data_IF_133760641940
#
_entry.id   IF_133760641940
#
_cell.length_a   1.000
_cell.length_b   1.000
_cell.length_c   1.000
_cell.angle_alpha   90.00
_cell.angle_beta   90.00
_cell.angle_gamma   90.00
#
_symmetry.space_group_name_H-M   'P 1'
#
loop_
_entity.id
_entity.type
_entity.pdbx_description
1 polymer ?
#
# COMPACT_ATOMS: atom_id res chain seq x y z
N UNK A 1 -41.82 -3.15 7.09
CA UNK A 1 -40.78 -3.76 5.98
C UNK A 1 -40.45 -2.37 5.34
N UNK A 2 -38.93 -2.11 6.00
CA UNK A 2 -38.01 -1.56 5.34
C UNK A 2 -36.84 -1.46 5.41
N UNK A 3 -36.06 -2.79 5.91
CA UNK A 3 -34.90 -3.28 6.03
C UNK A 3 -34.05 -3.99 5.41
N UNK A 4 -34.61 -4.61 4.73
CA UNK A 4 -34.06 -5.91 2.98
C UNK A 4 -33.67 -4.91 2.31
N UNK A 5 -34.06 -3.40 1.79
CA UNK A 5 -33.07 -3.05 0.75
C UNK A 5 -31.69 -3.01 1.07
N UNK A 6 -31.28 -2.59 2.15
CA UNK A 6 -29.62 -1.66 2.58
C UNK A 6 -28.42 -2.99 2.52
N UNK A 7 -29.11 -4.01 2.58
CA UNK A 7 -28.43 -4.62 3.00
C UNK A 7 -27.02 -4.86 1.78
N UNK A 8 -27.76 -5.40 0.23
CA UNK A 8 -26.87 -5.26 -0.69
C UNK A 8 -26.06 -4.18 -0.84
N UNK A 9 -26.04 -2.43 -0.53
CA UNK A 9 -25.53 -1.74 -0.79
C UNK A 9 -24.03 -1.70 0.10
N UNK A 10 -24.65 -2.19 1.61
CA UNK A 10 -23.44 -1.86 2.42
C UNK A 10 -22.15 -3.03 2.11
N UNK A 11 -22.73 -3.73 2.01
CA UNK A 11 -21.70 -5.47 1.54
C UNK A 11 -20.68 -5.04 0.66
N UNK A 12 -20.66 -4.62 -0.08
CA UNK A 12 -19.58 -4.45 -1.25
C UNK A 12 -18.70 -2.87 -0.33
N UNK A 13 -19.07 -2.11 -0.23
CA UNK A 13 -18.41 -0.75 0.73
C UNK A 13 -17.64 -1.60 2.28
N UNK A 14 -18.65 -2.93 2.71
CA UNK A 14 -17.65 -3.34 3.99
C UNK A 14 -16.27 -3.85 3.07
N UNK A 15 -16.38 -4.62 2.08
CA UNK A 15 -15.41 -5.90 1.38
C UNK A 15 -13.94 -4.80 1.26
N UNK A 16 -14.34 -3.41 0.24
CA UNK A 16 -13.64 -3.10 0.10
C UNK A 16 -12.67 -2.18 1.37
N UNK A 17 -13.58 -2.08 2.30
CA UNK A 17 -12.63 -1.24 3.75
C UNK A 17 -11.89 -2.82 4.19
N UNK A 18 -12.61 -3.98 3.61
CA UNK A 18 -11.68 -5.27 4.20
C UNK A 18 -10.68 -5.41 3.78
N UNK A 19 -10.84 -5.20 2.34
CA UNK A 19 -9.78 -4.88 1.75
C UNK A 19 -8.55 -4.01 1.84
N UNK A 20 -8.71 -3.20 2.05
CA UNK A 20 -7.84 -1.79 2.47
C UNK A 20 -7.35 -2.18 3.54
N UNK A 21 -7.89 -2.73 4.81
CA UNK A 21 -7.27 -3.16 6.02
C UNK A 21 -6.08 -4.35 5.85
N UNK A 22 -6.45 -5.20 4.88
CA UNK A 22 -5.79 -6.47 4.36
C UNK A 22 -4.38 -5.60 3.94
N UNK A 23 -4.69 -4.46 3.15
CA UNK A 23 -3.41 -3.88 2.65
C UNK A 23 -2.50 -3.46 3.30
N UNK A 24 -3.22 -2.76 4.49
CA UNK A 24 -2.59 -2.16 5.69
C UNK A 24 -1.83 -2.86 6.63
N UNK A 25 -2.66 -3.87 6.76
CA UNK A 25 -1.86 -5.05 7.93
C UNK A 25 -1.21 -5.70 7.53
N UNK A 26 -0.61 -5.63 5.79
CA UNK A 26 0.83 -5.95 5.01
C UNK A 26 1.94 -5.25 5.61
N UNK A 27 1.42 -4.53 5.54
CA UNK A 27 2.63 -2.62 5.65
C UNK A 27 3.16 -2.56 6.98
N UNK A 28 2.24 -2.78 8.15
CA UNK A 28 2.65 -2.81 9.41
C UNK A 28 2.89 -4.36 10.10
N UNK A 29 3.08 -5.26 9.04
CA UNK A 29 3.88 -7.01 9.13
C UNK A 29 2.74 -8.10 10.40
N UNK A 30 2.02 -7.27 10.41
CA UNK A 30 0.86 -7.84 11.62
C UNK A 30 0.51 -9.85 11.47
N UNK A 31 0.57 -10.77 12.15
CA UNK A 31 0.54 -11.61 11.81
C UNK A 31 -1.12 -11.96 11.91
N UNK A 32 -1.19 -12.58 10.16
CA UNK A 32 -2.74 -12.18 9.75
C UNK A 32 -3.39 -13.51 10.69
N UNK A 33 -2.72 -14.18 11.75
CA UNK A 33 -3.31 -15.21 12.88
C UNK A 33 -4.08 -14.49 13.94
N UNK A 34 -3.41 -13.49 14.30
CA UNK A 34 -4.78 -12.37 15.31
C UNK A 34 -5.33 -11.84 14.48
N UNK A 35 -5.27 -11.83 13.38
CA UNK A 35 -6.57 -11.43 12.66
C UNK A 35 -7.55 -12.46 12.82
N UNK A 36 -7.29 -13.54 12.60
CA UNK A 36 -8.16 -14.69 12.72
C UNK A 36 -9.03 -15.29 14.21
N UNK A 37 -7.87 -15.02 15.05
CA UNK A 37 -8.20 -15.00 16.61
C UNK A 37 -9.19 -13.57 17.06
N UNK A 38 -9.02 -12.07 16.22
CA UNK A 38 -9.62 -11.11 16.69
C UNK A 38 -11.29 -11.71 16.11
N UNK A 39 -11.59 -12.02 15.31
CA UNK A 39 -12.77 -12.47 14.52
C UNK A 39 -13.45 -13.27 15.33
N UNK A 40 -12.58 -14.21 16.16
CA UNK A 40 -13.42 -15.47 16.60
C UNK A 40 -13.89 -14.90 18.12
N UNK A 41 -12.82 -14.21 18.78
CA UNK A 41 -12.97 -13.52 20.13
C UNK A 41 -14.05 -12.48 19.78
N UNK A 42 -14.43 -11.63 18.64
CA UNK A 42 -15.89 -10.92 18.49
C UNK A 42 -16.76 -11.48 18.56
N UNK A 43 -16.59 -12.97 17.72
CA UNK A 43 -17.83 -13.89 17.54
C UNK A 43 -18.12 -14.14 18.95
N UNK A 44 -17.47 -15.09 19.76
CA UNK A 44 -17.95 -15.23 21.37
C UNK A 44 -18.22 -14.47 22.07
N UNK A 45 -18.02 -12.96 21.40
CA UNK A 45 -18.22 -11.76 22.51
C UNK A 45 -19.92 -11.51 22.20
N UNK A 46 -20.21 -11.65 20.66
CA UNK A 46 -21.55 -11.10 20.12
C UNK A 46 -22.63 -12.47 20.39
N UNK A 47 -22.23 -13.49 20.80
CA UNK A 47 -22.95 -14.99 21.00
C UNK A 47 -24.39 -14.60 22.38
N UNK A 48 -23.94 -14.36 23.15
CA UNK A 48 -24.90 -13.60 24.22
C UNK A 48 -25.34 -12.70 24.02
N UNK A 49 -25.28 -11.86 23.15
CA UNK A 49 -26.52 -10.65 22.51
C UNK A 49 -27.44 -11.31 21.73
N UNK A 50 -26.79 -12.30 20.47
CA UNK A 50 -27.43 -12.56 19.74
C UNK A 50 -28.74 -13.64 20.58
N UNK A 51 -28.16 -14.52 21.10
CA UNK A 51 -29.09 -15.55 22.01
C UNK A 51 -30.80 -14.69 22.48
N UNK A 52 -30.29 -12.95 23.49
CA UNK A 52 -31.38 -12.52 23.47
C UNK A 52 -32.31 -11.71 22.63
N UNK A 53 -31.44 -11.69 21.06
CA UNK A 53 -32.44 -10.88 20.11
C UNK A 53 -33.05 -11.69 18.95
N UNK A 54 -32.78 -13.22 19.44
CA UNK A 54 -33.03 -13.59 17.43
C UNK A 54 -33.65 -15.04 17.53
N UNK A 55 -33.55 -15.31 19.12
CA UNK A 55 -34.92 -16.76 19.80
C UNK A 55 -35.07 -17.88 18.71
N UNK A 56 -36.04 -17.95 17.91
CA UNK A 56 -35.70 -19.22 17.07
C UNK A 56 -34.89 -19.01 15.94
N UNK A 57 -34.38 -18.11 15.93
CA UNK A 57 -33.76 -17.89 14.46
C UNK A 57 -32.31 -17.39 14.60
N UNK A 58 -31.77 -17.96 15.94
CA UNK A 58 -30.55 -17.94 16.68
C UNK A 58 -29.53 -18.49 15.55
N UNK A 59 -29.76 -19.67 14.74
CA UNK A 59 -28.98 -20.72 14.71
C UNK A 59 -28.78 -20.73 12.92
N UNK A 60 -30.13 -19.95 12.21
CA UNK A 60 -29.47 -18.92 10.99
C UNK A 60 -28.53 -17.85 11.39
N UNK A 61 -28.68 -17.00 12.53
CA UNK A 61 -27.93 -15.82 12.11
C UNK A 61 -26.45 -15.92 12.53
N UNK A 62 -26.31 -17.26 13.56
CA UNK A 62 -24.92 -17.77 14.04
C UNK A 62 -24.68 -18.18 12.67
N UNK A 63 -24.83 -19.38 11.77
CA UNK A 63 -24.36 -19.36 10.53
C UNK A 63 -23.78 -18.65 9.84
N UNK A 64 -25.23 -17.71 9.34
CA UNK A 64 -24.43 -16.66 8.78
C UNK A 64 -23.31 -15.79 9.14
N UNK A 65 -22.77 -15.36 10.40
CA UNK A 65 -22.02 -14.50 11.11
C UNK A 65 -20.74 -15.71 10.87
N UNK A 66 -20.35 -16.83 10.71
CA UNK A 66 -19.60 -17.68 10.25
C UNK A 66 -19.31 -17.81 8.79
N UNK A 67 -20.40 -17.52 8.30
CA UNK A 67 -19.90 -17.25 7.08
C UNK A 67 -19.21 -15.92 6.56
N UNK A 68 -19.99 -14.68 6.89
CA UNK A 68 -19.39 -13.46 7.38
C UNK A 68 -18.10 -13.57 8.02
N UNK A 69 -17.84 -14.11 8.94
CA UNK A 69 -16.20 -14.34 9.36
C UNK A 69 -16.03 -14.29 8.59
N UNK A 70 -15.80 -16.13 8.07
CA UNK A 70 -14.97 -16.91 6.69
C UNK A 70 -14.66 -15.84 5.71
N UNK A 71 -15.65 -15.34 5.25
CA UNK A 71 -15.31 -14.32 3.64
C UNK A 71 -14.42 -13.03 4.41
N UNK A 72 -14.73 -12.26 5.34
CA UNK A 72 -13.50 -11.65 6.07
C UNK A 72 -12.52 -11.81 6.22
N UNK A 73 -11.92 -12.80 6.67
CA UNK A 73 -10.60 -13.62 6.44
C UNK A 73 -9.96 -13.93 5.31
N UNK A 74 -10.87 -14.37 4.43
CA UNK A 74 -10.23 -14.94 3.19
C UNK A 74 -10.08 -13.56 2.72
N UNK A 75 -10.56 -12.81 2.82
CA UNK A 75 -10.52 -11.05 1.78
C UNK A 75 -9.08 -10.06 2.39
N UNK A 76 -9.51 -10.03 3.81
CA UNK A 76 -8.00 -9.54 4.44
C UNK A 76 -6.79 -10.34 4.41
N UNK A 77 -6.49 -11.58 4.26
CA UNK A 77 -6.29 -12.73 4.26
C UNK A 77 -5.13 -12.90 2.45
N UNK A 78 -6.45 -12.50 1.69
CA UNK A 78 -5.84 -12.30 0.44
C UNK A 78 -5.50 -10.89 -0.12
N UNK A 79 -5.73 -9.80 0.25
CA UNK A 79 -5.13 -8.41 0.14
C UNK A 79 -3.93 -8.33 1.05
N UNK A 80 -3.71 -8.96 2.44
CA UNK A 80 -2.80 -9.17 2.95
C UNK A 80 -1.63 -9.67 2.36
N UNK A 81 -1.60 -11.22 1.51
CA UNK A 81 -0.65 -11.63 0.70
C UNK A 81 -0.05 -10.79 -0.63
N UNK A 82 -1.42 -10.77 -1.19
CA UNK A 82 -1.55 -10.08 -2.41
C UNK A 82 -0.28 -8.65 -2.67
N UNK A 83 -0.51 -7.94 -1.35
CA UNK A 83 0.75 -6.83 -0.84
C UNK A 83 1.72 -7.40 -0.49
N UNK A 84 2.13 -8.53 -0.06
CA UNK A 84 3.15 -9.10 0.19
C UNK A 84 3.95 -9.45 -1.00
N UNK A 85 2.95 -10.48 -2.17
CA UNK A 85 3.62 -10.73 -3.43
C UNK A 85 3.97 -9.34 -4.03
N UNK A 86 3.16 -8.86 -4.06
CA UNK A 86 3.46 -7.43 -5.28
C UNK A 86 5.18 -6.63 -4.77
N UNK A 87 5.06 -6.56 -3.10
CA UNK A 87 6.35 -5.76 -3.05
C UNK A 87 7.70 -6.40 -2.92
N UNK A 88 7.43 -8.13 -3.16
CA UNK A 88 8.71 -8.77 -3.10
C UNK A 88 8.78 -9.24 -4.63
N UNK A 89 7.87 -9.13 -5.47
CA UNK A 89 7.98 -9.21 -7.10
C UNK A 89 8.56 -7.33 -7.28
N UNK A 90 8.01 -6.67 -6.98
CA UNK A 90 9.17 -5.14 -7.05
C UNK A 90 10.30 -4.97 -6.85
N UNK A 91 10.85 -5.67 -5.55
CA UNK A 91 11.75 -6.26 -5.29
C UNK A 91 12.82 -6.64 -6.19
N UNK A 92 12.35 -7.67 -6.33
CA UNK A 92 13.11 -8.84 -7.57
C UNK A 92 13.11 -8.48 -9.12
N UNK A 93 12.04 -7.27 -9.43
CA UNK A 93 12.45 -6.85 -10.61
C UNK A 93 13.66 -5.38 -10.52
N UNK A 94 13.56 -4.84 -9.12
CA UNK A 94 14.46 -3.89 -9.11
C UNK A 94 16.04 -4.88 -9.53
N UNK A 95 16.44 -5.81 -8.41
CA UNK A 95 17.93 -6.89 -8.55
C UNK A 95 17.56 -7.55 -9.82
N UNK A 96 16.51 -7.59 -10.80
CA UNK A 96 16.75 -7.89 -12.33
C UNK A 96 17.42 -6.89 -12.76
N UNK A 97 16.74 -5.25 -12.60
CA UNK A 97 17.42 -4.16 -13.59
C UNK A 97 18.64 -4.02 -13.47
N UNK A 98 18.99 -4.41 -12.13
CA UNK A 98 20.68 -4.05 -11.76
C UNK A 98 21.53 -4.95 -12.50
N UNK A 99 21.02 -6.35 -12.07
CA UNK A 99 22.04 -7.57 -12.82
C UNK A 99 21.46 -7.43 -14.54
N UNK A 100 21.23 -6.89 -15.04
CA UNK A 100 20.96 -6.74 -16.74
C UNK A 100 21.14 -5.32 -17.18
N UNK A 101 21.23 -4.48 -16.55
CA UNK A 101 22.08 -3.04 -17.17
C UNK A 101 23.51 -2.98 -17.21
N UNK A 102 23.94 -2.46 -18.72
CA UNK A 102 25.20 -2.77 -18.69
C UNK A 102 26.00 -1.55 -18.24
N UNK A 103 25.38 -0.65 -17.78
CA UNK A 103 26.25 0.59 -17.08
C UNK A 103 24.72 1.02 -16.05
N UNK A 104 25.55 2.17 -15.34
CA UNK A 104 24.25 2.88 -13.82
C UNK A 104 23.06 3.54 -14.69
N UNK A 105 23.24 4.50 -15.39
CA UNK A 105 22.42 5.20 -16.37
C UNK A 105 21.07 4.05 -16.42
N UNK A 106 21.28 3.11 -17.19
CA UNK A 106 20.05 2.21 -17.74
C UNK A 106 19.60 1.93 -16.37
N UNK A 107 20.68 1.64 -15.52
CA UNK A 107 19.77 0.63 -14.10
C UNK A 107 18.70 2.16 -13.25
N UNK A 108 19.17 3.00 -13.68
CA UNK A 108 18.30 3.72 -12.60
C UNK A 108 16.86 4.21 -13.50
N UNK A 109 17.28 4.54 -15.43
CA UNK A 109 16.33 4.59 -15.80
C UNK A 109 14.85 3.36 -15.37
N UNK A 110 15.14 2.14 -15.65
CA UNK A 110 14.57 0.89 -15.62
C UNK A 110 14.08 0.74 -13.93
N UNK A 111 14.57 1.18 -12.59
CA UNK A 111 14.27 1.43 -11.55
C UNK A 111 13.61 2.08 -11.50
N UNK A 112 13.60 3.39 -12.08
CA UNK A 112 12.44 4.42 -12.28
C UNK A 112 10.76 4.10 -12.87
N UNK A 113 11.07 3.17 -13.75
CA UNK A 113 9.76 2.66 -14.03
C UNK A 113 8.99 1.96 -13.55
N UNK A 114 9.99 0.96 -13.16
CA UNK A 114 9.72 -0.03 -11.96
C UNK A 114 8.84 0.71 -10.79
N UNK A 115 9.46 1.63 -10.40
CA UNK A 115 8.75 2.03 -9.14
C UNK A 115 7.96 3.14 -9.33
N UNK A 116 7.89 3.74 -10.48
CA UNK A 116 6.76 4.85 -10.75
C UNK A 116 5.50 4.12 -11.57
N UNK A 117 6.00 2.32 -12.01
CA UNK A 117 4.52 1.72 -12.08
C UNK A 117 3.99 1.62 -11.15
N UNK A 118 4.48 0.75 -9.89
CA UNK A 118 4.51 0.37 -8.65
C UNK A 118 3.65 1.32 -7.80
N UNK A 119 3.99 2.60 -7.69
CA UNK A 119 3.55 3.85 -7.16
C UNK A 119 2.05 4.36 -7.69
N UNK A 120 2.26 4.14 -9.04
CA UNK A 120 1.31 4.82 -9.83
C UNK A 120 1.83 6.69 -10.06
N UNK A 121 2.73 6.93 -10.00
CA UNK A 121 3.11 7.99 -10.42
C UNK A 121 3.32 8.21 -11.88
N UNK A 122 2.64 9.40 -11.86
CA UNK A 122 2.65 10.02 -13.19
C UNK A 122 4.23 10.92 -13.98
N UNK A 123 5.05 11.07 -12.86
CA UNK A 123 6.20 11.51 -12.81
C UNK A 123 7.33 11.34 -11.77
N UNK A 124 8.66 11.07 -11.84
CA UNK A 124 9.81 10.60 -10.82
C UNK A 124 11.04 11.05 -11.60
N UNK A 125 12.07 11.16 -10.66
CA UNK A 125 13.19 11.44 -10.94
C UNK A 125 13.89 10.61 -9.63
N UNK A 126 15.47 11.07 -10.24
CA UNK A 126 16.47 10.29 -9.39
C UNK A 126 17.41 11.76 -9.24
N UNK A 127 17.82 11.96 -8.47
CA UNK A 127 18.92 13.21 -8.00
C UNK A 127 20.29 12.65 -7.84
N UNK A 128 21.03 12.51 -8.02
CA UNK A 128 22.23 12.36 -7.43
C UNK A 128 22.92 13.72 -6.70
N UNK A 129 23.37 13.66 -5.09
CA UNK A 129 24.62 14.55 -4.55
C UNK A 129 25.96 14.37 -5.29
N UNK A 130 26.64 15.69 -5.50
CA UNK A 130 27.93 16.14 -6.63
C UNK A 130 28.82 15.02 -5.62
N UNK A 131 29.87 15.06 -6.27
CA UNK A 131 30.87 14.70 -5.53
C UNK A 131 31.80 15.78 -5.46
N UNK A 132 32.10 16.69 -5.85
CA UNK A 132 32.57 17.98 -5.72
C UNK A 132 31.45 19.51 -5.52
N UNK A 133 31.63 19.56 -4.28
CA UNK A 133 30.61 21.13 -3.46
C UNK A 133 29.29 20.07 -3.26
N UNK A 134 28.63 21.58 -2.56
CA UNK A 134 27.19 21.31 -2.29
C UNK A 134 26.24 20.85 -3.32
N UNK A 135 25.25 20.11 -2.63
CA UNK A 135 24.12 20.23 -4.43
C UNK A 135 24.25 18.93 -4.51
N UNK A 136 22.70 18.74 -5.82
CA UNK A 136 22.33 17.48 -6.40
C UNK A 136 22.00 18.09 -7.42
N UNK A 137 22.01 17.35 -8.65
CA UNK A 137 21.80 16.97 -9.60
C UNK A 137 20.63 15.89 -10.51
N UNK A 138 20.24 16.12 -10.81
CA UNK A 138 19.24 15.46 -12.00
C UNK A 138 20.27 14.55 -12.67
N UNK A 139 20.09 13.43 -12.56
CA UNK A 139 19.94 11.86 -12.97
C UNK A 139 19.71 11.36 -14.10
N UNK A 140 18.39 10.46 -13.74
CA UNK A 140 17.17 10.52 -14.53
C UNK A 140 15.68 10.67 -14.10
N UNK A 141 15.23 10.99 -15.04
CA UNK A 141 13.50 10.96 -14.74
C UNK A 141 12.54 10.24 -15.68
N UNK A 142 11.36 10.91 -15.56
CA UNK A 142 10.34 10.27 -16.05
C UNK A 142 9.35 10.28 -16.38
N UNK A 143 8.16 11.34 -17.02
CA UNK A 143 7.73 11.92 -17.09
C UNK A 143 7.78 13.75 -17.19
N UNK A 144 8.84 14.02 -16.34
CA UNK A 144 8.98 15.69 -16.33
C UNK A 144 10.16 16.05 -17.57
N UNK A 145 10.12 15.47 -18.81
CA UNK A 145 10.84 15.55 -20.06
C UNK A 145 10.28 17.19 -20.58
N UNK A 146 11.24 17.71 -20.50
CA UNK A 146 10.93 19.28 -21.15
C UNK A 146 10.42 20.28 -19.74
N UNK A 147 10.14 19.59 -18.53
CA UNK A 147 9.58 20.76 -17.60
C UNK A 147 10.99 21.14 -16.76
N UNK A 148 11.58 20.31 -16.67
CA UNK A 148 12.92 20.51 -16.06
C UNK A 148 14.74 20.48 -16.83
N UNK A 149 15.02 20.94 -16.74
CA UNK A 149 16.47 21.03 -17.45
C UNK A 149 17.59 19.80 -17.63
N UNK A 150 17.82 19.03 -18.63
CA UNK A 150 18.84 17.66 -17.83
C UNK A 150 20.01 18.04 -16.76
N UNK A 151 20.26 19.40 -17.20
CA UNK A 151 21.90 19.92 -16.20
C UNK A 151 21.42 20.52 -15.24
N UNK A 152 19.90 20.63 -14.87
CA UNK A 152 19.39 21.19 -13.62
C UNK A 152 20.59 21.01 -12.10
N UNK A 153 20.95 22.02 -11.58
CA UNK A 153 21.41 21.97 -10.54
C UNK A 153 20.52 22.60 -8.92
N UNK A 154 20.57 21.54 -7.81
CA UNK A 154 20.12 22.11 -6.87
C UNK A 154 20.69 22.01 -5.70
N UNK A 155 20.76 22.91 -5.11
CA UNK A 155 21.28 23.28 -3.73
C UNK A 155 20.70 22.73 -2.23
N UNK A 156 21.70 22.50 -1.40
CA UNK A 156 21.11 21.61 -0.41
C UNK A 156 20.14 22.47 0.29
N UNK A 157 19.28 21.56 1.05
CA UNK A 157 18.59 23.24 2.28
C UNK A 157 17.32 23.77 1.13
N UNK A 158 17.54 23.70 -0.03
CA UNK A 158 16.78 24.29 -0.22
C UNK A 158 15.34 23.90 -1.39
N UNK A 159 14.42 24.12 -0.98
CA UNK A 159 12.98 23.56 -1.43
C UNK A 159 13.05 21.89 -0.90
N UNK A 160 11.74 21.27 -1.08
CA UNK A 160 11.37 20.17 -0.79
C UNK A 160 12.62 19.35 -1.05
N UNK A 161 13.62 18.80 -2.51
CA UNK A 161 14.16 17.97 -2.48
C UNK A 161 16.00 18.25 -1.44
N UNK A 162 15.86 19.47 -1.37
CA UNK A 162 16.94 20.04 -0.52
C UNK A 162 16.81 19.76 1.20
N UNK A 163 15.43 19.98 1.62
CA UNK A 163 15.38 19.76 3.00
C UNK A 163 15.62 17.84 3.12
N UNK A 164 14.82 16.61 1.91
CA UNK A 164 15.56 15.62 2.40
C UNK A 164 16.97 15.37 2.26
N UNK A 165 17.57 15.39 2.00
CA UNK A 165 18.83 15.80 1.71
C UNK A 165 19.46 16.20 2.78
N UNK A 166 19.06 16.73 3.43
CA UNK A 166 19.59 17.45 4.44
C UNK A 166 19.21 16.56 5.66
N UNK A 167 18.46 16.11 5.46
CA UNK A 167 17.61 15.03 6.65
C UNK A 167 18.09 13.50 6.64
N UNK A 168 17.80 13.15 5.62
CA UNK A 168 18.02 11.57 4.79
C UNK A 168 16.78 10.83 5.44
N UNK A 169 15.74 11.45 5.61
CA UNK A 169 14.81 10.71 6.22
C UNK A 169 13.70 11.16 4.94
N UNK A 170 12.45 10.16 5.00
CA UNK A 170 11.38 10.30 3.72
C UNK A 170 10.57 11.12 4.24
N UNK A 171 10.18 12.01 3.41
CA UNK A 171 8.96 13.18 3.50
C UNK A 171 7.96 13.08 2.46
N UNK A 172 6.73 13.65 2.29
CA UNK A 172 5.90 14.16 1.65
C UNK A 172 4.68 14.99 1.46
N UNK A 173 4.56 16.31 0.56
CA UNK A 173 3.88 16.45 0.74
C UNK A 173 2.50 16.22 0.01
N UNK A 174 1.32 16.54 0.94
CA UNK A 174 0.53 16.22 0.60
C UNK A 174 -0.85 17.03 -0.16
N UNK A 175 -0.73 18.19 -0.22
CA UNK A 175 -1.12 19.11 -1.05
C UNK A 175 0.12 20.14 -1.89
N UNK A 176 -0.13 20.62 -2.58
CA UNK A 176 0.78 21.70 -3.23
C UNK A 176 0.55 22.88 -3.93
#
# INVERSE_FOLDING_TARGET
MSGLALIPLILPGFFENVDYFGMRLAKLQVDTRAVARSLEIYQELCEPYLSGLFGARLKEVIATLDVLKSATFVTVSGAYFDTKTREFATLLRVLDAELASGDIGAMFEKVLEITSANFGASMAAILLRKAEGDGFKLECSLGVEGLVPDDTEFELGQGFCGSLVATGEPDMILDV
#
